data_IF_913902221441
#
_entry.id   IF_913902221441
#
_cell.length_a   1.000
_cell.length_b   1.000
_cell.length_c   1.000
_cell.angle_alpha   90.00
_cell.angle_beta   90.00
_cell.angle_gamma   90.00
#
_symmetry.space_group_name_H-M   'P 1'
#
loop_
_entity.id
_entity.type
_entity.pdbx_description
1 polymer ?
#
# COMPACT_ATOMS: atom_id res chain seq x y z
N UNK A 1 -23.57 45.23 -1.03
CA UNK A 1 -21.96 44.43 -0.34
C UNK A 1 -22.79 43.29 -0.32
N UNK A 2 -22.82 42.32 -1.33
CA UNK A 2 -23.24 40.30 -1.12
C UNK A 2 -21.64 39.70 -1.31
N UNK A 3 -21.71 39.06 0.75
CA UNK A 3 -20.75 38.55 1.08
C UNK A 3 -19.99 37.68 0.18
N UNK A 4 -18.91 37.95 -0.29
CA UNK A 4 -18.48 36.49 -0.95
C UNK A 4 -17.58 35.42 -0.49
N UNK A 5 -18.77 34.46 0.02
CA UNK A 5 -18.79 32.91 0.54
C UNK A 5 -17.70 32.31 -0.75
N UNK A 6 -16.63 32.50 -0.84
CA UNK A 6 -15.34 31.58 -1.13
C UNK A 6 -15.75 30.38 -1.16
N UNK A 7 -16.17 29.21 -1.67
CA UNK A 7 -16.51 27.88 -1.37
C UNK A 7 -15.10 27.54 -1.78
N UNK A 8 -13.81 27.43 -0.97
CA UNK A 8 -12.64 26.61 -1.33
C UNK A 8 -12.71 24.87 -1.50
N UNK A 9 -12.89 24.98 -2.68
CA UNK A 9 -12.84 22.97 -3.04
C UNK A 9 -11.34 22.91 -2.71
N UNK A 10 -11.06 22.39 -1.73
CA UNK A 10 -9.44 21.72 -1.29
C UNK A 10 -9.56 20.95 -1.96
N UNK A 11 -8.50 21.21 -3.13
CA UNK A 11 -8.32 20.71 -4.30
C UNK A 11 -7.44 19.34 -4.09
N UNK A 12 -7.47 19.02 -2.67
CA UNK A 12 -6.34 17.84 -2.66
C UNK A 12 -6.96 17.56 -1.24
N UNK A 13 -7.87 16.85 -1.40
CA UNK A 13 -8.71 16.13 -0.18
C UNK A 13 -7.56 14.96 0.59
N UNK A 14 -7.37 14.13 -0.20
CA UNK A 14 -6.38 13.16 0.13
C UNK A 14 -4.84 13.13 -0.68
N UNK A 15 -4.30 13.80 -0.11
CA UNK A 15 -3.07 13.36 -0.64
C UNK A 15 -2.17 12.20 -0.26
N UNK A 16 -2.41 11.09 -0.87
CA UNK A 16 -2.06 9.92 -0.62
C UNK A 16 -0.84 9.79 -0.30
N UNK A 17 -0.69 9.60 1.24
CA UNK A 17 0.53 9.20 1.77
C UNK A 17 1.50 8.04 1.27
N UNK A 18 2.80 7.91 0.38
CA UNK A 18 3.24 7.19 0.09
C UNK A 18 4.43 6.30 1.47
N UNK A 19 4.20 5.09 1.66
CA UNK A 19 4.64 4.37 2.50
C UNK A 19 5.60 3.35 1.41
N UNK A 20 7.00 3.31 1.67
CA UNK A 20 8.31 2.57 1.28
C UNK A 20 8.17 1.21 2.17
N UNK A 21 7.60 0.02 1.88
CA UNK A 21 7.62 -0.68 3.05
C UNK A 21 8.58 -1.98 2.38
N UNK A 22 9.15 -2.86 3.66
CA UNK A 22 10.07 -3.93 2.75
C UNK A 22 9.82 -5.13 4.18
N UNK A 23 9.50 -6.16 2.96
CA UNK A 23 9.48 -7.25 3.68
C UNK A 23 10.56 -8.48 3.19
N UNK A 24 10.61 -9.35 4.80
CA UNK A 24 11.55 -10.53 4.20
C UNK A 24 10.42 -11.61 4.43
N UNK A 25 10.78 -12.45 3.25
CA UNK A 25 10.23 -13.77 3.57
C UNK A 25 10.89 -15.17 3.08
N UNK A 26 10.24 -16.21 3.62
CA UNK A 26 10.62 -17.53 3.31
C UNK A 26 10.74 -17.69 1.66
N UNK A 27 10.92 -18.67 1.25
CA UNK A 27 10.94 -19.16 -0.08
C UNK A 27 9.12 -19.62 -0.74
N UNK A 28 8.27 -20.38 0.46
CA UNK A 28 7.20 -21.13 0.39
C UNK A 28 6.06 -19.19 0.36
N UNK A 29 6.57 -17.99 1.40
CA UNK A 29 5.88 -17.31 1.66
C UNK A 29 6.10 -15.98 0.23
N UNK A 30 7.18 -16.27 -0.16
CA UNK A 30 7.62 -15.32 -1.76
C UNK A 30 6.85 -15.86 -2.91
N UNK A 31 6.80 -17.52 -2.91
CA UNK A 31 5.74 -17.81 -3.94
C UNK A 31 4.52 -16.74 -4.06
N UNK A 32 4.04 -17.50 -2.32
CA UNK A 32 1.95 -16.39 -2.34
C UNK A 32 2.06 -15.32 -2.34
N UNK A 33 3.32 -14.88 -1.91
CA UNK A 33 3.23 -13.01 -2.26
C UNK A 33 3.30 -12.61 -3.89
N UNK A 34 3.78 -13.40 -4.36
CA UNK A 34 4.10 -13.42 -5.95
C UNK A 34 2.65 -13.83 -6.91
N UNK A 35 1.54 -14.76 -6.42
CA UNK A 35 0.80 -15.21 -6.69
C UNK A 35 -0.31 -14.23 -5.90
N UNK A 36 -0.35 -13.51 -4.81
CA UNK A 36 -1.12 -12.32 -4.14
C UNK A 36 -1.40 -11.29 -5.07
N UNK A 37 0.04 -10.86 -5.74
CA UNK A 37 0.03 -9.74 -6.22
C UNK A 37 -0.33 -9.54 -7.98
N UNK A 38 -0.37 -11.00 -8.57
CA UNK A 38 -0.70 -11.73 -10.01
C UNK A 38 -2.37 -11.35 -9.88
N UNK A 39 -2.98 -12.35 -8.85
CA UNK A 39 -4.04 -12.93 -8.70
C UNK A 39 -4.89 -12.16 -7.79
N UNK A 40 -4.50 -12.01 -6.97
CA UNK A 40 -5.56 -11.16 -5.90
C UNK A 40 -5.65 -9.33 -5.94
N UNK A 41 -4.47 -9.05 -6.80
CA UNK A 41 -4.43 -7.42 -6.95
C UNK A 41 -4.20 -7.26 -8.42
N UNK A 42 -4.70 -8.40 -9.08
CA UNK A 42 -4.59 -7.57 -10.57
C UNK A 42 -3.12 -6.77 -11.23
N UNK A 43 -2.48 -7.14 -10.65
CA UNK A 43 -0.69 -6.61 -10.79
C UNK A 43 -0.62 -5.19 -9.90
N UNK A 44 -1.30 -4.85 -8.93
CA UNK A 44 -1.38 -3.98 -8.23
C UNK A 44 -2.07 -2.72 -7.99
N UNK A 45 -3.23 -3.13 -9.36
CA UNK A 45 -4.32 -2.00 -9.65
C UNK A 45 -5.19 -2.05 -8.94
N UNK A 46 -5.44 -3.29 -8.06
CA UNK A 46 -6.29 -3.00 -6.53
C UNK A 46 -6.38 -2.66 -5.24
N UNK A 47 -6.66 -1.97 -4.40
CA UNK A 47 -6.77 -1.88 -3.26
C UNK A 47 -6.68 -3.24 -2.47
N UNK A 48 -6.53 -2.91 -1.31
CA UNK A 48 -6.05 -4.31 0.01
C UNK A 48 -6.01 -3.67 1.04
N UNK A 49 -6.85 -3.91 2.04
CA UNK A 49 -6.78 -3.42 3.49
C UNK A 49 -5.62 -4.70 4.29
N UNK A 50 -4.74 -3.53 4.89
CA UNK A 50 -3.70 -4.22 5.74
C UNK A 50 -3.67 -3.76 6.99
N UNK A 51 -3.31 -4.38 8.11
CA UNK A 51 -3.65 -3.68 9.68
C UNK A 51 -1.70 -3.09 9.47
N UNK A 52 -1.23 -1.58 9.60
CA UNK A 52 -0.43 -1.43 9.55
C UNK A 52 -0.26 -0.30 10.94
N UNK A 53 0.58 -0.81 11.67
CA UNK A 53 0.88 0.42 12.98
C UNK A 53 1.48 1.60 12.20
N UNK A 54 0.51 2.39 12.24
CA UNK A 54 1.41 3.79 12.00
C UNK A 54 1.47 5.05 13.30
N UNK A 55 2.44 6.20 13.06
CA UNK A 55 2.41 6.95 14.38
C UNK A 55 0.74 8.18 14.54
N UNK A 56 -0.34 7.56 13.48
CA UNK A 56 -1.81 8.10 14.17
C UNK A 56 -2.25 7.34 14.40
N UNK A 57 -1.87 5.86 15.05
CA UNK A 57 -2.89 4.90 15.28
C UNK A 57 -2.67 3.45 14.14
N UNK A 58 -3.18 2.13 15.07
CA UNK A 58 -3.20 1.27 14.72
C UNK A 58 -4.56 1.15 14.08
N UNK A 59 -4.84 0.64 13.01
CA UNK A 59 -5.92 0.61 12.04
C UNK A 59 -5.84 -0.16 10.71
N UNK A 60 -6.89 -0.32 10.21
CA UNK A 60 -7.40 -0.87 9.03
C UNK A 60 -6.81 -0.21 8.01
N UNK A 61 -6.01 -0.50 7.01
CA UNK A 61 -5.68 1.32 6.32
C UNK A 61 -5.65 0.74 5.08
N UNK A 62 -6.01 1.06 4.01
CA UNK A 62 -6.02 0.67 2.40
C UNK A 62 -4.79 1.05 1.94
N UNK A 63 -4.30 0.19 1.16
CA UNK A 63 -3.34 0.29 0.31
C UNK A 63 -3.85 0.24 -0.95
N UNK A 64 -2.80 0.51 -2.17
CA UNK A 64 -2.45 0.33 -3.15
C UNK A 64 -1.00 0.33 -3.55
N UNK A 65 -0.50 -0.52 -4.70
CA UNK A 65 0.57 -0.65 -5.05
C UNK A 65 0.56 0.58 -6.36
N UNK A 66 1.87 1.89 -6.53
CA UNK A 66 1.89 2.60 -7.18
C UNK A 66 2.95 2.23 -8.08
N UNK A 67 3.70 1.51 -7.97
CA UNK A 67 4.53 0.59 -9.32
C UNK A 67 4.43 -0.80 -8.72
N UNK A 68 5.06 -1.90 -9.34
CA UNK A 68 5.01 -3.34 -9.68
C UNK A 68 6.55 -3.02 -8.01
N UNK A 69 6.25 -3.74 -7.80
CA UNK A 69 7.54 -4.06 -6.65
C UNK A 69 8.68 -4.25 -6.85
N UNK A 70 9.52 -3.89 -6.40
CA UNK A 70 10.95 -4.38 -6.11
C UNK A 70 11.58 -5.83 -5.57
N UNK A 71 12.27 -6.30 -6.17
CA UNK A 71 12.14 -7.62 -4.73
C UNK A 71 13.15 -9.00 -5.48
N UNK A 72 13.64 -9.97 -5.62
CA UNK A 72 14.52 -10.97 -5.80
C UNK A 72 15.83 -11.23 -5.28
N UNK A 73 16.41 -10.49 -3.95
CA UNK A 73 17.43 -10.77 -3.55
C UNK A 73 17.58 -11.37 -2.36
N UNK A 74 17.94 -12.38 -2.43
CA UNK A 74 18.08 -12.80 -1.29
C UNK A 74 19.01 -12.64 -0.36
N UNK A 75 18.76 -12.07 0.79
CA UNK A 75 19.19 -11.75 2.23
C UNK A 75 19.54 -12.56 3.27
N UNK A 76 18.98 -13.42 3.04
CA UNK A 76 19.35 -14.71 3.71
C UNK A 76 20.79 -15.33 3.89
N UNK A 77 21.40 -16.37 4.67
CA UNK A 77 22.45 -17.25 5.00
C UNK A 77 21.61 -18.46 3.80
N UNK A 78 23.00 -19.19 2.80
CA UNK A 78 22.48 -20.05 2.40
C UNK A 78 21.44 -21.16 2.75
N UNK A 79 21.68 -21.52 3.80
CA UNK A 79 21.26 -22.37 5.02
C UNK A 79 19.14 -22.02 5.09
N UNK A 80 19.24 -20.96 5.09
CA UNK A 80 18.00 -20.41 4.79
C UNK A 80 17.54 -19.04 4.62
N UNK A 81 17.15 -19.36 3.24
CA UNK A 81 17.31 -18.60 2.19
C UNK A 81 15.73 -17.59 2.53
N UNK A 82 16.33 -16.03 2.73
CA UNK A 82 15.34 -15.05 3.05
C UNK A 82 15.33 -13.94 2.04
N UNK A 83 13.97 -14.01 0.88
CA UNK A 83 13.69 -13.03 0.30
C UNK A 83 13.44 -12.00 0.34
N UNK A 84 13.83 -10.63 0.20
CA UNK A 84 13.46 -9.31 0.58
C UNK A 84 12.41 -9.10 -0.99
N UNK A 85 11.51 -8.03 -0.43
CA UNK A 85 10.86 -7.94 -1.56
C UNK A 85 10.46 -5.82 -0.52
N UNK A 86 10.49 -5.20 -1.83
CA UNK A 86 10.34 -3.51 -1.32
C UNK A 86 9.46 -2.82 -2.35
N UNK A 87 8.47 -2.29 -2.12
CA UNK A 87 7.59 -1.80 -2.65
C UNK A 87 7.08 -0.15 -2.11
N UNK A 88 6.72 0.66 -3.37
CA UNK A 88 5.83 2.00 -2.79
C UNK A 88 4.72 1.61 -2.97
N UNK A 89 3.54 2.06 -1.60
CA UNK A 89 2.37 1.65 -1.67
C UNK A 89 1.40 3.31 -1.20
N UNK A 90 0.98 3.09 -1.97
CA UNK A 90 0.15 4.38 -1.62
C UNK A 90 -1.01 4.09 -0.24
N UNK A 91 -0.94 4.83 0.47
CA UNK A 91 -2.07 4.96 2.22
C UNK A 91 -3.12 6.06 1.80
N UNK A 92 -4.08 5.19 2.02
CA UNK A 92 -5.52 5.65 2.21
C UNK A 92 -5.94 6.15 3.35
N UNK A 93 -6.00 6.95 3.90
CA UNK A 93 -6.64 7.24 5.06
C UNK A 93 -7.65 7.59 5.24
N UNK A 94 -8.75 6.80 5.42
CA UNK A 94 -10.22 7.23 5.73
C UNK A 94 -10.75 6.27 6.68
N UNK A 95 -10.56 7.15 8.07
CA UNK A 95 -12.14 6.61 8.46
C UNK A 95 -13.16 7.07 8.15
N UNK A 96 -14.07 6.07 7.16
CA UNK A 96 -15.28 6.08 6.93
C UNK A 96 -15.97 7.00 5.77
N UNK A 97 -15.01 6.64 4.45
CA UNK A 97 -15.53 7.24 3.11
C UNK A 97 -15.11 6.01 2.09
N UNK A 98 -15.78 5.89 1.76
CA UNK A 98 -16.39 4.57 -0.01
C UNK A 98 -14.97 4.64 -0.69
N UNK A 99 -13.93 3.73 -1.03
CA UNK A 99 -13.20 3.24 -2.11
C UNK A 99 -13.75 3.81 -3.12
N UNK A 100 -13.14 4.73 -4.21
CA UNK A 100 -13.58 5.01 -5.92
C UNK A 100 -13.95 3.56 -6.15
N UNK A 101 -15.21 3.13 -6.42
CA UNK A 101 -15.40 2.40 -7.97
C UNK A 101 -14.95 2.51 -9.13
N UNK A 102 -13.78 2.50 -9.70
CA UNK A 102 -13.43 2.00 -10.77
C UNK A 102 -14.94 1.57 -11.77
#
# INVERSE_FOLDING_TARGET
>A
MVSGRTFIRRNFTAVPVVYRMTWIFNSEQAVIFENFFRDDLEDGTLWFEMKLRVAQGDGPWLFRFEDIYEGGDMVGVPSCPLWQYSASLEMFLRPGETAPIT
#
